data_IF_518442126501
#
_entry.id   IF_518442126501
#
_cell.length_a   1.000
_cell.length_b   1.000
_cell.length_c   1.000
_cell.angle_alpha   90.00
_cell.angle_beta   90.00
_cell.angle_gamma   90.00
#
_symmetry.space_group_name_H-M   'P 1'
#
loop_
_entity.id
_entity.type
_entity.pdbx_description
1 polymer ?
#
# COMPACT_ATOMS: atom_id res chain seq x y z
N UNK A 1 -3.25 -17.67 2.69
CA UNK A 1 -3.52 -17.76 1.76
C UNK A 1 -4.53 -17.43 1.46
N UNK A 2 -5.45 -15.88 1.27
CA UNK A 2 -6.58 -16.02 1.08
C UNK A 2 -6.49 -15.18 0.01
N UNK A 3 -6.97 -16.31 -1.15
CA UNK A 3 -7.51 -15.63 -2.30
C UNK A 3 -9.24 -16.07 -2.02
N UNK A 4 -10.09 -15.46 -1.76
CA UNK A 4 -11.45 -15.66 -1.36
C UNK A 4 -12.05 -15.74 -2.60
N UNK A 5 -12.49 -17.32 -2.26
CA UNK A 5 -14.14 -17.75 -2.71
C UNK A 5 -15.04 -17.30 -1.97
N UNK A 6 -15.08 -15.88 -2.59
CA UNK A 6 -16.69 -14.67 -2.07
C UNK A 6 -16.64 -13.96 -3.01
N UNK A 7 -17.46 -14.41 -4.23
CA UNK A 7 -18.07 -13.76 -5.22
C UNK A 7 -19.70 -12.91 -4.30
N UNK A 8 -19.55 -12.76 -3.60
CA UNK A 8 -20.41 -12.46 -2.70
C UNK A 8 -20.55 -10.67 -3.07
N UNK A 9 -21.38 -10.64 -3.56
CA UNK A 9 -21.93 -8.94 -4.45
C UNK A 9 -21.16 -7.89 -3.73
N UNK A 10 -19.86 -7.61 -3.66
CA UNK A 10 -19.63 -6.45 -2.80
C UNK A 10 -20.21 -5.36 -2.40
N UNK A 11 -20.80 -5.00 -1.25
CA UNK A 11 -21.53 -3.68 -0.66
C UNK A 11 -20.84 -2.93 -0.53
N UNK A 12 -21.44 -1.38 -1.14
CA UNK A 12 -20.71 -0.18 -0.76
C UNK A 12 -19.57 0.15 0.85
N UNK A 13 -20.60 -0.36 1.50
CA UNK A 13 -19.44 -0.99 2.86
C UNK A 13 -18.41 -1.75 2.83
N UNK A 14 -18.23 -2.42 2.40
CA UNK A 14 -17.43 -3.52 2.00
C UNK A 14 -16.19 -3.25 1.55
N UNK A 15 -16.97 -2.41 0.09
CA UNK A 15 -15.82 -1.80 -0.42
C UNK A 15 -15.12 -0.70 0.58
N UNK A 16 -15.62 0.13 0.98
CA UNK A 16 -14.91 1.21 2.00
C UNK A 16 -14.33 0.38 3.33
N UNK A 17 -14.45 -0.47 3.90
CA UNK A 17 -13.76 -1.37 4.33
C UNK A 17 -12.62 -2.06 4.04
N UNK A 18 -12.70 -2.26 2.89
CA UNK A 18 -11.46 -3.02 2.28
C UNK A 18 -10.28 -2.11 1.57
N UNK A 19 -10.57 -0.36 0.78
CA UNK A 19 -10.00 0.21 0.99
C UNK A 19 -9.35 0.99 1.98
N UNK A 20 -10.17 1.33 3.02
CA UNK A 20 -9.57 1.15 4.71
C UNK A 20 -9.07 0.45 4.95
N UNK A 21 -8.78 -0.74 4.72
CA UNK A 21 -7.77 -1.40 4.67
C UNK A 21 -6.86 -1.43 4.08
N UNK A 22 -6.69 -1.41 3.07
CA UNK A 22 -5.28 -1.28 2.04
C UNK A 22 -5.36 0.22 2.21
N UNK A 23 -5.34 0.86 2.44
CA UNK A 23 -4.75 2.53 2.94
C UNK A 23 -3.68 1.80 4.05
N UNK A 24 -4.22 1.20 5.46
CA UNK A 24 -3.58 0.85 6.71
C UNK A 24 -1.99 0.19 6.04
N UNK A 25 -2.89 -1.08 5.69
CA UNK A 25 -1.31 -1.99 4.76
C UNK A 25 -0.36 -1.01 3.66
N UNK A 26 -0.67 -0.49 2.91
CA UNK A 26 -0.37 0.24 1.73
C UNK A 26 0.88 1.41 2.43
N UNK A 27 0.70 2.07 3.65
CA UNK A 27 1.39 2.90 4.41
C UNK A 27 2.42 2.36 5.13
N UNK A 28 1.69 1.07 5.72
CA UNK A 28 2.84 0.32 6.83
C UNK A 28 3.61 -0.09 5.56
N UNK A 29 3.59 -0.60 4.47
CA UNK A 29 4.27 -1.47 3.79
C UNK A 29 5.70 -0.64 3.19
N UNK A 30 4.83 1.04 2.66
CA UNK A 30 5.91 2.04 2.53
C UNK A 30 6.88 2.34 3.31
N UNK A 31 6.53 2.06 4.73
CA UNK A 31 7.54 3.00 5.54
C UNK A 31 8.67 1.68 6.12
N UNK A 32 8.41 0.22 5.47
CA UNK A 32 9.16 -1.03 6.29
C UNK A 32 9.49 -0.54 4.87
N UNK A 33 9.59 -0.43 3.64
CA UNK A 33 10.47 -0.55 1.88
C UNK A 33 11.55 0.96 2.54
N UNK A 34 10.83 1.71 2.97
CA UNK A 34 11.74 3.07 3.44
C UNK A 34 12.97 2.82 4.56
N UNK A 35 12.41 1.80 5.55
CA UNK A 35 14.01 1.09 6.62
C UNK A 35 14.86 0.48 5.54
N UNK A 36 14.09 -0.12 4.92
CA UNK A 36 14.97 -0.63 4.22
C UNK A 36 15.90 -0.01 2.90
N UNK A 37 15.62 0.97 2.62
CA UNK A 37 16.59 1.48 1.79
C UNK A 37 17.52 1.97 2.70
N UNK A 38 17.30 2.49 4.49
CA UNK A 38 18.10 3.11 4.86
C UNK A 38 19.26 2.42 5.34
N UNK A 39 18.47 1.07 5.58
CA UNK A 39 19.43 0.01 6.29
C UNK A 39 20.48 -0.89 4.77
N UNK A 40 20.30 -0.93 3.85
CA UNK A 40 20.96 -1.51 2.72
C UNK A 40 21.68 -0.24 2.43
N UNK A 41 21.60 1.34 2.48
CA UNK A 41 22.43 2.55 2.08
C UNK A 41 23.85 2.21 3.12
N UNK A 42 23.58 1.82 4.46
CA UNK A 42 24.60 1.90 5.59
C UNK A 42 25.68 0.24 5.33
N UNK A 43 25.28 -0.60 4.70
CA UNK A 43 25.86 -1.48 3.97
C UNK A 43 26.26 -1.63 3.05
N UNK A 44 26.77 -0.28 2.19
CA UNK A 44 26.89 0.33 1.17
C UNK A 44 26.25 -0.92 -0.04
N UNK A 45 25.30 -1.31 0.18
CA UNK A 45 24.70 -2.37 -0.95
C UNK A 45 23.22 -1.04 -1.98
N UNK A 46 23.90 -0.59 -2.34
CA UNK A 46 23.62 0.50 -3.20
C UNK A 46 22.27 0.33 -4.62
N UNK A 47 22.81 -1.42 -4.57
CA UNK A 47 21.41 -1.78 -6.01
C UNK A 47 20.29 -2.27 -5.29
N UNK A 48 20.46 -2.68 -3.90
CA UNK A 48 19.39 -3.63 -3.44
C UNK A 48 18.41 -1.66 -2.46
N UNK A 49 19.17 -0.75 -2.01
CA UNK A 49 18.69 0.42 -1.94
C UNK A 49 17.80 0.70 -2.75
N UNK A 50 18.41 1.02 -4.01
CA UNK A 50 17.80 1.62 -5.35
C UNK A 50 16.19 0.56 -5.31
N UNK A 51 16.28 -0.85 -5.37
CA UNK A 51 15.01 -1.38 -5.59
C UNK A 51 14.19 -1.46 -4.77
N UNK A 52 14.55 -1.49 -3.22
CA UNK A 52 13.68 -0.70 -2.43
C UNK A 52 12.87 0.48 -2.64
N UNK A 53 13.64 1.76 -2.99
CA UNK A 53 13.23 2.50 -3.15
C UNK A 53 12.30 3.19 -4.15
N UNK A 54 12.61 1.90 -5.37
CA UNK A 54 11.29 1.88 -6.44
C UNK A 54 10.27 1.30 -6.05
N UNK A 55 10.42 0.38 -5.14
CA UNK A 55 9.02 -0.30 -4.73
C UNK A 55 8.91 0.25 -3.24
N UNK A 56 8.90 1.28 -2.91
CA UNK A 56 8.25 2.28 -2.05
C UNK A 56 7.38 3.33 -2.37
N UNK A 57 8.25 4.01 -3.76
CA UNK A 57 7.34 5.17 -4.47
C UNK A 57 6.46 4.20 -5.25
N UNK A 58 6.45 3.62 -5.62
CA UNK A 58 4.93 2.81 -6.24
C UNK A 58 4.25 2.70 -4.88
N UNK A 59 4.65 2.19 -3.84
CA UNK A 59 3.48 1.42 -2.74
C UNK A 59 2.79 3.35 -2.58
N UNK A 60 3.67 4.13 -2.75
CA UNK A 60 3.05 5.23 -1.81
C UNK A 60 2.24 5.89 -2.76
N UNK A 61 2.60 5.63 -3.93
CA UNK A 61 1.33 6.12 -4.91
C UNK A 61 0.19 5.34 -4.98
N UNK A 62 0.35 4.04 -4.62
CA UNK A 62 -0.79 3.17 -4.94
C UNK A 62 -1.69 4.07 -3.43
N UNK A 63 -0.95 4.40 -2.18
CA UNK A 63 -1.73 4.59 -1.10
C UNK A 63 -2.36 5.94 -1.39
N UNK A 64 -2.36 6.49 -2.10
CA UNK A 64 -1.93 7.83 -2.67
C UNK A 64 -3.30 7.76 -3.29
N UNK A 65 -3.32 7.07 -4.02
CA UNK A 65 -4.76 6.80 -5.27
C UNK A 65 -6.23 6.12 -4.35
N UNK A 66 -5.52 5.16 -3.37
CA UNK A 66 -6.57 4.59 -1.97
C UNK A 66 -7.04 6.04 -1.31
N UNK A 67 -6.46 7.24 -0.99
CA UNK A 67 -6.66 7.52 -0.38
C UNK A 67 -8.02 8.67 -0.85
N UNK A 68 -7.58 9.26 -2.31
CA UNK A 68 -8.12 9.63 -3.61
C UNK A 68 -9.59 9.23 -3.14
N UNK A 69 -9.92 7.83 -3.39
CA UNK A 69 -10.61 6.66 -3.57
C UNK A 69 -11.66 6.49 -2.40
N UNK A 70 -11.18 6.66 -1.25
CA UNK A 70 -11.62 6.38 -0.09
C UNK A 70 -12.57 7.82 0.37
N UNK A 71 -11.89 9.13 -0.39
CA UNK A 71 -12.54 10.19 -0.15
C UNK A 71 -13.68 10.73 -0.91
N UNK A 72 -13.78 9.90 -2.32
CA UNK A 72 -14.32 10.07 -3.11
C UNK A 72 -16.07 9.20 -2.88
N UNK A 73 -15.19 7.96 -2.38
CA UNK A 73 -16.47 7.02 -1.94
C UNK A 73 -17.46 7.93 -0.35
N UNK A 74 -16.58 8.11 0.52
CA UNK A 74 -17.18 8.82 1.44
C UNK A 74 -18.10 10.05 1.00
N UNK A 75 -18.28 10.54 0.24
CA UNK A 75 -18.52 12.02 -0.23
C UNK A 75 -19.66 11.51 -1.18
N UNK A 76 -20.40 10.32 -1.03
CA UNK A 76 -21.22 10.02 -1.79
C UNK A 76 -22.04 9.30 -0.52
#
# INVERSE_FOLDING_TARGET
>A
MIFSENLERITSEGLRDGIRNYLVITDQLADNLHDFVVLFAKENDNESAKVMNNAEIKVRKAAIILADLHEKIAAD
#
